data_IF_648771496167
#
_entry.id   IF_648771496167
#
_cell.length_a   1.000
_cell.length_b   1.000
_cell.length_c   1.000
_cell.angle_alpha   90.00
_cell.angle_beta   90.00
_cell.angle_gamma   90.00
#
_symmetry.space_group_name_H-M   'P 1'
#
loop_
_entity.id
_entity.type
_entity.pdbx_description
1 polymer ?
#
# COMPACT_ATOMS: atom_id res chain seq x y z
N UNK A 1 -11.79 -5.85 -14.73
CA UNK A 1 -11.89 -5.04 -13.62
C UNK A 1 -13.36 -5.77 -12.59
N UNK A 2 -12.60 -6.14 -11.56
CA UNK A 2 -14.32 -6.42 -10.63
C UNK A 2 -14.98 -5.24 -11.09
N UNK A 3 -16.19 -5.21 -10.36
CA UNK A 3 -17.06 -4.15 -11.05
C UNK A 3 -17.31 -3.14 -10.13
N UNK A 4 -17.33 -2.44 -10.24
CA UNK A 4 -17.40 -0.88 -9.32
C UNK A 4 -18.41 -1.22 -8.09
N UNK A 5 -19.38 -2.16 -8.15
CA UNK A 5 -20.11 -2.52 -7.61
C UNK A 5 -19.59 -3.94 -6.31
N UNK A 6 -18.55 -4.79 -6.80
CA UNK A 6 -18.17 -5.56 -6.36
C UNK A 6 -17.15 -4.91 -5.34
N UNK A 7 -16.00 -4.09 -5.93
CA UNK A 7 -15.64 -3.38 -5.06
C UNK A 7 -15.98 -2.67 -4.20
N UNK A 8 -17.33 -2.18 -3.43
CA UNK A 8 -17.74 -1.66 -3.02
C UNK A 8 -18.85 -2.34 -2.44
N UNK A 9 -19.43 -3.74 -2.43
CA UNK A 9 -19.59 -4.43 -2.00
C UNK A 9 -19.00 -5.29 -0.77
N UNK A 10 -17.51 -5.51 -1.38
CA UNK A 10 -16.88 -6.47 -0.57
C UNK A 10 -16.33 -5.38 0.80
N UNK A 11 -16.03 -4.42 0.55
CA UNK A 11 -16.11 -3.26 1.65
C UNK A 11 -17.91 -3.54 2.47
N UNK A 12 -18.69 -3.30 2.01
CA UNK A 12 -19.97 -3.53 2.64
C UNK A 12 -20.17 -4.67 3.71
N UNK A 13 -19.47 -5.85 3.32
CA UNK A 13 -19.91 -6.98 3.77
C UNK A 13 -18.78 -7.23 4.46
N UNK A 14 -17.32 -6.53 4.21
CA UNK A 14 -16.59 -6.51 5.27
C UNK A 14 -15.96 -6.06 6.28
N UNK A 15 -17.03 -4.50 6.41
CA UNK A 15 -17.22 -3.79 7.57
C UNK A 15 -17.43 -3.76 9.39
N UNK A 16 -15.89 -3.57 9.69
CA UNK A 16 -16.21 -4.31 11.02
C UNK A 16 -16.82 -4.10 11.73
N UNK A 17 -17.13 -4.27 12.75
CA UNK A 17 -18.30 -3.86 14.24
C UNK A 17 -17.29 -2.73 15.00
N UNK A 18 -17.57 -1.48 14.98
CA UNK A 18 -16.96 -0.34 15.62
C UNK A 18 -15.95 0.69 15.28
N UNK A 19 -15.67 0.30 13.59
CA UNK A 19 -15.52 1.28 12.81
C UNK A 19 -16.58 2.22 12.11
N UNK A 20 -16.34 3.56 12.04
CA UNK A 20 -17.62 4.62 12.09
C UNK A 20 -17.86 4.83 10.74
N UNK A 21 -19.23 4.27 10.48
CA UNK A 21 -20.00 4.28 9.32
C UNK A 21 -20.14 5.87 8.44
N UNK A 22 -19.73 7.14 9.13
CA UNK A 22 -20.02 8.18 8.64
C UNK A 22 -18.83 8.54 7.37
N UNK A 23 -18.56 9.60 7.90
CA UNK A 23 -17.51 9.98 7.16
C UNK A 23 -16.57 9.35 6.29
N UNK A 24 -15.91 8.27 7.04
CA UNK A 24 -15.04 7.73 6.62
C UNK A 24 -15.50 6.59 5.98
N UNK A 25 -16.72 6.09 5.99
CA UNK A 25 -17.28 4.87 4.83
C UNK A 25 -17.36 5.69 3.33
N UNK A 26 -17.95 6.61 3.77
CA UNK A 26 -18.34 7.47 2.34
C UNK A 26 -16.97 7.79 1.81
N UNK A 27 -16.02 8.18 2.36
CA UNK A 27 -14.17 8.21 1.84
C UNK A 27 -13.92 6.59 2.05
N UNK A 28 -14.17 5.54 2.39
CA UNK A 28 -13.77 4.35 2.00
C UNK A 28 -14.74 4.31 0.58
N UNK A 29 -15.98 4.56 0.39
CA UNK A 29 -16.77 3.80 -0.36
C UNK A 29 -16.18 4.59 -2.14
N UNK A 30 -16.08 5.63 -2.09
CA UNK A 30 -15.34 6.51 -2.77
C UNK A 30 -13.86 5.68 -3.73
N UNK A 31 -13.30 5.83 -2.68
CA UNK A 31 -11.69 5.33 -2.28
C UNK A 31 -11.22 4.06 -2.89
N UNK A 32 -12.43 3.31 -3.11
CA UNK A 32 -11.93 1.84 -3.56
C UNK A 32 -12.29 2.08 -4.85
N UNK A 33 -12.71 2.91 -5.59
CA UNK A 33 -13.16 2.98 -7.13
C UNK A 33 -12.52 3.99 -7.82
N UNK A 34 -11.84 4.96 -7.05
CA UNK A 34 -11.11 6.37 -7.78
C UNK A 34 -9.70 5.75 -8.46
N UNK A 35 -8.82 4.37 -7.96
CA UNK A 35 -8.00 4.46 -8.81
C UNK A 35 -8.35 3.71 -10.42
N UNK A 36 -9.47 3.72 -11.04
CA UNK A 36 -9.83 3.03 -12.01
C UNK A 36 -10.83 4.66 -12.80
N UNK A 37 -10.96 5.30 -12.35
CA UNK A 37 -11.06 6.87 -12.62
C UNK A 37 -9.89 7.50 -12.75
N UNK A 38 -8.72 7.71 -11.86
CA UNK A 38 -7.91 8.24 -11.62
C UNK A 38 -6.91 7.42 -11.12
N UNK A 39 -6.02 6.78 -11.83
CA UNK A 39 -4.67 6.18 -11.99
C UNK A 39 -3.81 6.69 -11.04
N UNK A 40 -3.02 5.84 -9.87
CA UNK A 40 -1.98 5.95 -9.62
C UNK A 40 -0.83 6.15 -10.82
N UNK A 41 0.41 6.35 -10.56
CA UNK A 41 1.64 6.39 -11.34
C UNK A 41 2.72 6.00 -11.11
N UNK A 42 3.15 4.88 -11.64
CA UNK A 42 4.66 3.86 -10.55
C UNK A 42 5.57 4.37 -11.79
N UNK A 43 6.97 4.61 -10.85
CA UNK A 43 8.14 4.18 -11.88
C UNK A 43 8.28 2.98 -12.04
N UNK A 44 8.20 2.53 -13.74
CA UNK A 44 8.82 1.03 -14.17
C UNK A 44 9.71 1.16 -15.42
N UNK A 45 10.54 0.45 -15.24
CA UNK A 45 11.85 -0.19 -16.18
C UNK A 45 10.89 -0.68 -17.43
N UNK A 46 11.09 0.38 -19.15
CA UNK A 46 10.70 -0.11 -19.54
C UNK A 46 12.21 -0.28 -20.46
N UNK A 47 12.52 -1.63 -21.08
CA UNK A 47 13.32 -1.98 -22.07
C UNK A 47 12.79 -2.25 -23.06
N UNK A 48 13.19 -1.39 -24.24
CA UNK A 48 13.03 -1.87 -25.70
C UNK A 48 15.05 -2.16 -26.24
N UNK A 49 14.93 -3.44 -27.27
CA UNK A 49 16.36 -4.01 -27.32
C UNK A 49 16.93 -4.32 -26.02
N UNK A 50 18.41 -3.48 -26.15
CA UNK A 50 19.77 -3.48 -25.40
C UNK A 50 19.29 -1.92 -24.68
N UNK A 51 18.15 -1.03 -24.35
CA UNK A 51 18.37 -0.42 -24.04
C UNK A 51 17.09 -0.14 -23.10
N UNK A 52 17.28 0.15 -21.65
CA UNK A 52 15.86 0.25 -20.77
C UNK A 52 15.96 1.83 -20.25
N UNK A 53 15.17 2.33 -20.24
CA UNK A 53 14.75 3.64 -19.63
C UNK A 53 13.80 3.47 -18.47
N UNK A 54 13.70 4.14 -17.39
CA UNK A 54 12.28 4.61 -16.01
C UNK A 54 11.62 5.34 -16.64
N UNK A 55 10.37 5.38 -16.77
CA UNK A 55 9.37 5.71 -17.10
C UNK A 55 7.78 5.96 -16.31
N UNK A 56 6.95 6.90 -15.87
CA UNK A 56 5.76 6.74 -15.67
C UNK A 56 4.73 5.74 -16.11
N UNK A 57 4.32 4.90 -15.74
CA UNK A 57 3.19 4.01 -16.02
C UNK A 57 2.18 3.97 -14.94
N UNK A 58 0.43 3.82 -15.30
CA UNK A 58 0.13 2.89 -14.45
C UNK A 58 0.11 1.62 -13.69
N UNK A 59 -0.01 1.42 -12.56
CA UNK A 59 -0.11 0.43 -12.33
C UNK A 59 -0.69 -1.11 -13.55
N UNK A 60 0.31 -2.30 -13.24
CA UNK A 60 -0.15 -3.39 -14.04
C UNK A 60 -1.70 -3.67 -12.91
N UNK A 61 -2.92 -4.36 -14.02
CA UNK A 61 -3.87 -5.14 -13.43
C UNK A 61 -3.55 -6.00 -12.87
N UNK A 62 -4.49 -6.92 -11.75
CA UNK A 62 -4.44 -8.18 -11.00
C UNK A 62 -2.76 -8.05 -10.70
N UNK A 63 -2.01 -7.55 -10.55
CA UNK A 63 -0.57 -7.53 -9.78
C UNK A 63 -0.73 -6.65 -8.82
N UNK A 64 -0.75 -7.71 -7.03
CA UNK A 64 -0.53 -6.68 -5.90
C UNK A 64 0.33 -5.46 -5.93
N UNK A 65 0.36 -4.80 -5.86
CA UNK A 65 1.00 -3.17 -5.50
C UNK A 65 0.86 -2.88 -4.03
N UNK A 66 2.26 -3.91 -3.86
CA UNK A 66 2.95 -3.67 -2.08
C UNK A 66 2.31 -2.49 -1.78
N UNK A 67 3.31 -1.68 -2.43
CA UNK A 67 3.83 -0.24 -2.20
C UNK A 67 2.66 0.57 -1.94
N UNK A 68 1.78 0.74 -3.28
CA UNK A 68 0.78 1.71 -2.89
C UNK A 68 -0.17 0.84 -2.33
N UNK A 69 -0.73 -0.41 -1.29
CA UNK A 69 -1.12 -0.61 0.00
C UNK A 69 -0.43 -0.21 0.66
N UNK A 70 0.52 -0.33 1.24
CA UNK A 70 1.35 0.34 2.33
C UNK A 70 1.34 1.63 2.58
N UNK A 71 1.67 2.43 1.50
CA UNK A 71 1.57 3.91 1.34
C UNK A 71 -0.22 4.15 1.77
N UNK A 72 -0.94 4.11 1.02
CA UNK A 72 -2.25 4.30 1.20
C UNK A 72 -2.97 4.20 2.66
N UNK A 73 -2.41 2.68 3.15
CA UNK A 73 -2.77 2.17 4.46
C UNK A 73 -2.02 3.21 5.53
N UNK A 74 -0.73 3.92 5.45
CA UNK A 74 0.09 4.62 6.34
C UNK A 74 -0.64 6.12 6.10
N UNK A 75 -1.42 6.28 4.81
CA UNK A 75 -1.22 7.88 4.55
C UNK A 75 -3.43 7.61 5.21
N UNK A 76 -4.21 6.69 5.06
CA UNK A 76 -5.03 6.87 5.42
C UNK A 76 -5.08 6.72 7.49
N UNK A 77 -4.30 6.53 7.76
CA UNK A 77 -3.74 6.98 9.46
C UNK A 77 -3.33 8.25 9.38
N UNK A 78 -2.69 8.62 8.68
CA UNK A 78 -2.01 9.84 8.75
C UNK A 78 -3.31 10.92 9.31
N UNK A 79 -4.13 11.04 8.11
CA UNK A 79 -5.42 11.51 7.69
C UNK A 79 -6.47 11.23 9.23
N UNK A 80 -6.51 10.33 9.72
CA UNK A 80 -7.17 9.45 10.72
C UNK A 80 -6.93 10.58 12.00
N UNK A 81 -5.52 10.33 12.06
CA UNK A 81 -4.91 11.10 13.54
C UNK A 81 -5.23 12.87 13.41
N UNK A 82 -5.53 13.17 12.34
CA UNK A 82 -5.70 14.84 12.34
C UNK A 82 -7.22 15.13 12.21
N UNK A 83 -7.96 14.03 12.63
CA UNK A 83 -9.58 14.28 12.07
C UNK A 83 -10.09 13.80 11.12
N UNK A 84 -9.73 14.04 9.78
CA UNK A 84 -10.19 14.14 8.63
C UNK A 84 -10.15 12.62 8.08
N UNK A 85 -11.68 12.53 8.30
CA UNK A 85 -11.69 10.92 8.56
C UNK A 85 -12.54 10.81 6.95
N UNK A 86 -12.87 11.54 6.30
CA UNK A 86 -13.09 11.62 4.88
C UNK A 86 -11.88 11.10 4.05
N UNK A 87 -10.92 11.84 4.12
CA UNK A 87 -9.40 11.75 3.46
C UNK A 87 -8.87 10.26 3.61
N UNK A 88 -9.14 10.00 5.67
CA UNK A 88 -8.49 8.77 5.87
C UNK A 88 -9.21 7.93 4.98
N UNK A 89 -11.05 7.57 5.15
CA UNK A 89 -11.74 6.85 4.15
C UNK A 89 -11.01 6.58 2.76
N UNK A 90 -10.98 8.07 2.23
CA UNK A 90 -10.32 7.47 0.66
C UNK A 90 -9.04 6.87 0.47
N UNK A 91 -8.00 7.29 1.28
CA UNK A 91 -6.71 6.66 1.32
C UNK A 91 -6.94 5.26 1.43
N UNK A 92 -7.68 4.92 2.91
CA UNK A 92 -8.16 3.11 2.82
C UNK A 92 -8.95 2.31 2.00
N UNK A 93 -9.65 3.22 1.37
CA UNK A 93 -10.55 2.78 -0.31
C UNK A 93 -9.35 2.31 -1.17
N UNK A 94 -7.94 3.35 -1.52
CA UNK A 94 -7.29 2.84 -2.35
C UNK A 94 -6.43 1.62 -2.06
N UNK A 95 -5.72 1.70 -0.78
CA UNK A 95 -5.26 0.63 -0.54
C UNK A 95 -6.37 -0.55 -0.50
N UNK A 96 -7.42 -0.84 -0.40
CA UNK A 96 -8.71 -1.94 -0.39
C UNK A 96 -8.73 -2.24 -1.80
N UNK A 97 -8.88 -0.83 -2.73
CA UNK A 97 -8.57 -1.70 -4.51
C UNK A 97 -7.75 -2.05 -4.83
N UNK A 98 -6.36 -1.96 -4.69
CA UNK A 98 -5.28 -2.60 -5.08
C UNK A 98 -5.22 -3.95 -4.10
N UNK A 99 -5.98 -4.29 -3.05
CA UNK A 99 -5.95 -5.74 -2.66
C UNK A 99 -6.86 -6.67 -3.20
N UNK A 100 -7.70 -5.78 -3.50
CA UNK A 100 -9.12 -6.55 -4.43
C UNK A 100 -8.73 -6.95 -5.73
N UNK A 101 -7.66 -6.25 -6.34
CA UNK A 101 -7.27 -6.54 -7.54
C UNK A 101 -6.14 -7.60 -7.73
N UNK A 102 -5.81 -7.27 -6.64
CA UNK A 102 -4.21 -8.28 -6.45
C UNK A 102 -4.77 -9.81 -5.88
N UNK A 103 -5.99 -9.68 -5.99
CA UNK A 103 -6.72 -10.94 -5.61
C UNK A 103 -7.00 -12.25 -6.76
N UNK A 104 -7.00 -11.12 -7.44
CA UNK A 104 -6.98 -12.26 -9.15
C UNK A 104 -5.54 -12.68 -9.85
N UNK A 105 -5.46 -13.65 -10.03
CA UNK A 105 -4.05 -14.50 -11.13
C UNK A 105 -4.33 -14.26 -12.30
N UNK A 106 -4.48 -13.57 -13.01
CA UNK A 106 -4.47 -13.37 -14.61
C UNK A 106 -3.64 -14.00 -15.00
N UNK A 107 -3.32 -15.48 -15.75
CA UNK A 107 -2.18 -15.10 -17.00
C UNK A 107 -2.92 -14.81 -18.54
N UNK A 108 -2.15 -13.66 -19.08
CA UNK A 108 -2.59 -13.74 -20.31
C UNK A 108 -2.61 -14.63 -21.49
N UNK A 109 -3.68 -15.24 -21.77
CA UNK A 109 -3.53 -16.36 -23.01
C UNK A 109 -4.02 -15.51 -24.07
N UNK A 110 -3.66 -15.44 -25.07
CA UNK A 110 -3.25 -14.44 -26.41
C UNK A 110 -4.90 -14.08 -26.69
N UNK A 111 -6.22 -14.44 -26.88
CA UNK A 111 -7.39 -14.78 -27.47
C UNK A 111 -8.31 -14.55 -26.58
N UNK A 112 -8.45 -15.09 -25.12
CA UNK A 112 -9.33 -14.81 -24.84
C UNK A 112 -9.28 -13.87 -23.58
N UNK A 113 -10.33 -12.92 -23.28
CA UNK A 113 -10.34 -12.41 -22.06
C UNK A 113 -11.44 -13.04 -21.02
N UNK A 114 -10.51 -14.22 -20.37
CA UNK A 114 -10.71 -14.73 -18.92
C UNK A 114 -10.90 -13.90 -18.16
N UNK A 115 -10.31 -12.79 -18.04
CA UNK A 115 -10.97 -11.57 -16.96
C UNK A 115 -12.14 -11.28 -16.92
N UNK A 116 -12.79 -11.12 -18.24
CA UNK A 116 -14.15 -10.49 -18.36
C UNK A 116 -15.27 -11.71 -17.61
N UNK A 117 -14.92 -12.60 -18.07
CA UNK A 117 -15.83 -13.81 -17.65
C UNK A 117 -15.67 -13.78 -16.55
N UNK A 118 -14.67 -14.08 -15.80
CA UNK A 118 -13.98 -14.36 -14.57
C UNK A 118 -14.77 -13.07 -13.40
N UNK A 119 -14.75 -11.90 -13.83
CA UNK A 119 -15.79 -10.81 -13.39
C UNK A 119 -16.83 -11.07 -13.20
N UNK A 120 -17.28 -11.59 -14.07
CA UNK A 120 -19.01 -11.73 -14.27
C UNK A 120 -19.32 -12.89 -13.22
N UNK A 121 -18.31 -13.64 -13.25
CA UNK A 121 -18.82 -14.81 -12.10
C UNK A 121 -18.71 -14.60 -11.00
N UNK A 122 -17.74 -13.52 -10.08
CA UNK A 122 -17.49 -13.00 -9.59
C UNK A 122 -18.52 -12.22 -9.11
N UNK A 123 -19.60 -11.29 -9.72
CA UNK A 123 -20.39 -10.91 -9.48
C UNK A 123 -21.79 -11.39 -8.96
N UNK A 124 -21.84 -12.49 -9.68
CA UNK A 124 -22.81 -13.30 -9.76
C UNK A 124 -22.64 -14.42 -8.18
N UNK A 125 -21.85 -14.69 -7.79
CA UNK A 125 -21.20 -15.54 -6.46
C UNK A 125 -21.29 -13.83 -4.85
N UNK A 126 -21.30 -12.74 -5.34
CA UNK A 126 -21.32 -11.89 -3.95
C UNK A 126 -22.64 -11.55 -3.34
N UNK A 127 -23.70 -12.48 -3.89
CA UNK A 127 -24.78 -12.83 -3.30
C UNK A 127 -25.12 -13.95 -1.93
N UNK A 128 -23.86 -14.81 -2.72
CA UNK A 128 -23.29 -16.13 -1.63
C UNK A 128 -22.38 -15.96 -0.46
N UNK A 129 -22.28 -14.45 -0.12
CA UNK A 129 -21.21 -13.90 0.65
C UNK A 129 -21.57 -13.95 1.95
N UNK A 130 -21.21 -13.94 3.06
CA UNK A 130 -19.30 -14.72 3.23
C UNK A 130 -20.03 -16.46 3.23
N UNK A 131 -21.15 -16.50 2.85
CA UNK A 131 -21.52 -18.68 3.28
C UNK A 131 -20.22 -19.25 2.51
N UNK A 132 -20.51 -18.86 1.11
CA UNK A 132 -19.20 -19.38 -0.01
C UNK A 132 -17.60 -19.34 0.44
N UNK A 133 -17.31 -18.46 1.55
CA UNK A 133 -15.86 -18.91 1.97
C UNK A 133 -15.78 -20.18 3.10
N UNK A 134 -17.11 -20.64 3.34
CA UNK A 134 -16.75 -21.50 4.64
C UNK A 134 -16.04 -22.31 4.10
N UNK A 135 -14.53 -23.17 5.01
CA UNK A 135 -14.15 -24.18 4.25
C UNK A 135 -13.01 -23.85 2.88
N UNK A 136 -13.31 -22.87 1.93
CA UNK A 136 -12.38 -22.45 1.29
C UNK A 136 -10.99 -22.08 1.62
N UNK A 137 -9.50 -22.36 0.85
CA UNK A 137 -8.72 -21.71 1.22
C UNK A 137 -8.32 -20.64 0.37
N UNK A 138 -9.16 -19.37 0.91
CA UNK A 138 -8.42 -18.22 0.17
C UNK A 138 -7.13 -17.92 0.06
N UNK A 139 -6.62 -17.63 -1.07
CA UNK A 139 -5.80 -17.64 -1.90
C UNK A 139 -5.77 -16.75 -3.27
N UNK A 140 -4.82 -15.94 -3.67
CA UNK A 140 -4.69 -15.42 -4.79
C UNK A 140 -4.88 -16.63 -5.66
N UNK A 141 -5.72 -16.34 -6.81
CA UNK A 141 -6.09 -17.82 -7.95
C UNK A 141 -7.08 -17.30 -9.01
N UNK A 142 -6.97 -17.83 -10.50
CA UNK A 142 -7.83 -17.51 -11.02
C UNK A 142 -9.50 -18.37 -11.24
N UNK A 143 -9.52 -19.35 -10.16
CA UNK A 143 -10.69 -19.60 -9.32
C UNK A 143 -11.42 -18.07 -8.82
N UNK A 144 -12.64 -18.13 -9.24
CA UNK A 144 -13.44 -17.33 -8.73
C UNK A 144 -13.86 -17.00 -7.05
N UNK A 145 -14.27 -18.49 -6.77
CA UNK A 145 -14.59 -18.39 -5.71
C UNK A 145 -13.45 -18.68 -4.98
N UNK A 146 -11.72 -18.91 -4.89
CA UNK A 146 -10.76 -18.73 -4.12
C UNK A 146 -10.36 -17.55 -4.12
N UNK A 147 -10.44 -16.51 -5.12
CA UNK A 147 -9.95 -14.86 -5.66
C UNK A 147 -11.19 -14.07 -4.87
N UNK A 148 -12.03 -14.58 -4.53
CA UNK A 148 -13.18 -13.58 -4.12
C UNK A 148 -13.30 -14.08 -2.43
N UNK A 149 -13.21 -15.12 -2.07
CA UNK A 149 -12.50 -15.23 -0.71
C UNK A 149 -11.56 -14.88 -0.39
N UNK A 150 -10.13 -14.79 -1.01
CA UNK A 150 -9.40 -13.87 -0.81
C UNK A 150 -9.06 -12.44 -0.43
N UNK A 151 -9.96 -11.78 -1.18
CA UNK A 151 -10.70 -10.44 -1.68
C UNK A 151 -11.10 -10.38 -0.33
N UNK A 152 -12.37 -10.72 0.17
CA UNK A 152 -12.70 -10.60 0.85
C UNK A 152 -12.11 -10.83 2.77
N UNK A 153 -11.07 -11.86 2.86
CA UNK A 153 -10.81 -12.02 4.04
C UNK A 153 -9.01 -10.79 4.46
N UNK A 154 -8.84 -10.10 2.81
CA UNK A 154 -7.82 -9.43 2.85
C UNK A 154 -8.60 -7.80 3.41
N UNK A 155 -9.55 -7.80 2.48
CA UNK A 155 -10.15 -6.64 3.07
C UNK A 155 -10.82 -6.51 4.22
N UNK A 156 -11.42 -7.72 5.05
CA UNK A 156 -11.64 -7.50 6.53
C UNK A 156 -10.61 -7.19 7.28
N UNK A 157 -9.33 -7.93 7.04
CA UNK A 157 -8.17 -7.98 7.79
C UNK A 157 -7.72 -6.42 7.84
N UNK A 158 -7.76 -5.64 6.68
CA UNK A 158 -7.37 -4.40 6.42
C UNK A 158 -7.98 -3.52 6.78
N UNK A 159 -9.43 -3.53 7.41
CA UNK A 159 -9.95 -2.71 7.81
C UNK A 159 -10.06 -3.10 9.45
N UNK A 160 -9.82 -3.89 10.00
CA UNK A 160 -10.03 -4.56 11.34
C UNK A 160 -8.64 -4.12 11.90
N UNK A 161 -7.57 -4.02 10.76
CA UNK A 161 -5.93 -3.58 11.14
C UNK A 161 -6.60 -2.03 11.34
N UNK A 162 -7.20 -1.32 10.67
CA UNK A 162 -7.37 0.04 10.13
C UNK A 162 -7.56 0.53 11.94
N UNK A 163 -8.80 -0.29 12.15
CA UNK A 163 -9.55 0.15 13.53
C UNK A 163 -8.71 0.10 14.54
N UNK A 164 -7.90 -1.04 14.77
CA UNK A 164 -6.94 -1.47 15.75
C UNK A 164 -5.39 -0.70 15.88
N UNK A 165 -4.83 -0.45 14.94
CA UNK A 165 -3.39 0.07 14.90
C UNK A 165 -4.12 1.67 14.97
N UNK A 166 -3.82 2.00 15.93
CA UNK A 166 -3.89 3.43 16.03
C UNK A 166 -2.29 3.81 16.71
N UNK A 167 -2.06 5.24 16.10
CA UNK A 167 -1.17 5.75 16.72
C UNK A 167 -1.47 7.10 17.04
N UNK A 168 -1.49 7.08 18.68
CA UNK A 168 -1.72 8.31 19.26
C UNK A 168 -0.49 9.84 18.54
N UNK A 169 -1.23 10.77 18.57
CA UNK A 169 -0.57 11.85 18.25
C UNK A 169 0.49 12.19 18.96
N UNK A 170 0.31 12.02 20.09
CA UNK A 170 1.66 12.63 21.20
C UNK A 170 2.86 11.88 20.79
N UNK A 171 2.14 10.12 20.49
CA UNK A 171 3.80 9.20 20.57
C UNK A 171 4.54 9.26 19.33
N UNK A 172 3.71 10.23 17.91
CA UNK A 172 4.24 10.12 16.85
C UNK A 172 5.20 11.41 16.63
N UNK A 173 5.29 11.81 17.83
CA UNK A 173 6.42 13.00 17.89
C UNK A 173 7.55 12.40 18.39
N UNK A 174 7.50 11.26 19.53
CA UNK A 174 8.24 10.96 19.93
C UNK A 174 9.12 9.87 18.97
N UNK A 175 8.48 9.06 18.23
CA UNK A 175 8.44 8.50 17.17
C UNK A 175 9.35 8.76 16.23
N UNK A 176 8.81 10.02 15.78
CA UNK A 176 10.03 11.30 15.01
C UNK A 176 11.33 11.29 15.19
N UNK A 177 11.43 12.18 16.10
CA UNK A 177 12.19 12.54 17.22
C UNK A 177 13.43 10.85 17.41
N UNK A 178 13.01 9.83 17.76
CA UNK A 178 13.83 8.17 17.81
C UNK A 178 14.07 8.37 16.26
N UNK A 179 13.46 8.03 15.59
CA UNK A 179 14.06 7.84 14.02
C UNK A 179 14.64 8.66 13.45
N UNK A 180 14.84 10.12 13.73
CA UNK A 180 15.78 10.95 13.52
C UNK A 180 17.28 10.84 13.91
N UNK A 181 17.03 10.30 15.66
CA UNK A 181 18.34 10.17 15.92
C UNK A 181 18.86 8.40 15.33
N UNK A 182 18.46 7.59 15.21
CA UNK A 182 18.80 6.66 14.42
C UNK A 182 19.66 6.89 13.08
N UNK A 183 18.77 7.66 12.76
CA UNK A 183 19.34 7.93 11.06
C UNK A 183 20.36 8.49 11.16
N UNK A 184 20.44 9.71 12.19
CA UNK A 184 21.89 10.88 12.55
C UNK A 184 22.49 9.50 12.74
N UNK A 185 22.71 9.43 14.09
CA UNK A 185 23.74 7.81 14.26
C UNK A 185 24.40 7.35 13.37
N UNK A 186 23.20 6.46 12.25
CA UNK A 186 24.34 5.98 11.48
C UNK A 186 24.83 6.50 10.52
N UNK A 187 23.94 7.13 9.79
CA UNK A 187 25.07 8.60 9.01
C UNK A 187 26.23 8.73 9.71
N UNK A 188 26.57 9.28 10.76
CA UNK A 188 27.56 9.67 12.07
C UNK A 188 28.42 8.63 11.86
N UNK A 189 28.21 7.26 12.22
CA UNK A 189 28.87 6.03 11.90
C UNK A 189 29.61 5.90 10.88
N UNK A 190 28.86 5.77 9.34
CA UNK A 190 29.43 5.77 7.95
C UNK A 190 30.52 6.71 7.53
N UNK A 191 30.56 8.42 8.41
CA UNK A 191 31.21 9.11 8.11
C UNK A 191 32.46 8.93 8.97
N UNK A 192 32.36 8.37 10.00
CA UNK A 192 33.90 8.05 10.77
C UNK A 192 34.13 7.01 10.31
N UNK A 193 33.66 5.68 9.72
CA UNK A 193 34.39 5.02 9.60
C UNK A 193 34.73 5.52 8.33
N UNK A 194 34.47 6.14 7.15
CA UNK A 194 35.22 6.81 6.36
C UNK A 194 35.95 7.19 6.52
N UNK A 195 36.31 8.28 6.85
CA UNK A 195 37.55 9.13 7.53
C UNK A 195 38.26 8.58 8.74
N UNK A 196 38.38 6.95 9.19
CA UNK A 196 39.63 6.42 9.33
C UNK A 196 40.08 5.46 8.08
N UNK A 197 39.02 5.39 7.48
CA UNK A 197 39.60 4.46 5.94
C UNK A 197 40.58 5.81 5.21
N UNK A 198 40.23 7.16 5.12
CA UNK A 198 41.33 7.85 4.64
C UNK A 198 42.58 7.24 5.10
N UNK A 199 42.99 6.89 6.15
CA UNK A 199 44.24 7.12 7.28
C UNK A 199 44.81 5.86 7.11
N UNK A 200 43.67 4.84 6.43
CA UNK A 200 44.52 3.39 6.75
C UNK A 200 44.24 2.40 5.41
N UNK A 201 42.94 2.61 5.24
CA UNK A 201 42.50 1.76 4.18
C UNK A 201 41.43 1.50 3.17
N UNK A 202 41.75 2.11 2.06
CA UNK A 202 40.65 3.10 0.58
C UNK A 202 39.80 2.26 0.79
N UNK A 203 39.99 0.76 0.67
CA UNK A 203 38.21 0.04 1.16
C UNK A 203 37.28 0.66 2.39
N UNK A 204 38.04 1.01 3.60
CA UNK A 204 37.14 1.37 4.53
C UNK A 204 36.64 2.91 4.34
N UNK A 205 37.13 3.54 3.66
CA UNK A 205 36.84 4.62 3.08
C UNK A 205 35.54 4.84 2.17
N UNK A 206 35.60 3.86 1.23
CA UNK A 206 34.34 3.24 -0.05
C UNK A 206 33.72 3.19 0.98
N UNK A 207 33.29 1.89 1.89
CA UNK A 207 32.53 1.13 3.00
C UNK A 207 31.35 2.23 3.71
N UNK A 208 32.25 3.07 4.37
CA UNK A 208 31.98 4.45 5.05
C UNK A 208 31.20 5.03 4.26
N UNK A 209 31.47 5.57 3.08
CA UNK A 209 30.91 6.46 2.30
C UNK A 209 29.43 6.03 2.13
N UNK A 210 29.53 4.72 1.44
CA UNK A 210 28.14 3.85 0.83
C UNK A 210 27.86 3.50 1.89
N UNK A 211 28.07 3.22 3.46
CA UNK A 211 27.27 3.28 4.19
C UNK A 211 26.62 4.31 4.68
N UNK A 212 27.22 5.31 4.52
CA UNK A 212 26.33 7.23 5.10
C UNK A 212 25.47 7.51 4.17
N UNK A 213 25.74 6.99 2.91
CA UNK A 213 24.80 7.32 1.69
C UNK A 213 23.53 6.84 1.93
N UNK A 214 23.76 5.16 1.96
CA UNK A 214 22.80 4.43 2.13
C UNK A 214 21.49 4.90 3.38
N UNK A 215 22.71 5.24 4.80
CA UNK A 215 21.95 5.64 5.98
C UNK A 215 21.18 6.69 5.51
N UNK A 216 21.31 7.94 4.65
CA UNK A 216 21.10 8.62 4.33
C UNK A 216 19.40 8.34 3.52
N UNK A 217 19.65 7.59 2.37
CA UNK A 217 18.69 7.38 1.44
C UNK A 217 17.34 6.47 2.30
N UNK A 218 17.77 5.98 3.42
CA UNK A 218 16.95 5.00 4.44
C UNK A 218 15.78 5.56 5.32
N UNK A 219 14.78 4.94 5.26
CA UNK A 219 13.11 5.79 6.08
C UNK A 219 13.21 4.85 7.07
N UNK A 220 13.35 5.02 8.48
CA UNK A 220 13.36 4.66 9.78
C UNK A 220 12.04 3.94 10.14
N UNK A 221 11.62 2.63 10.54
CA UNK A 221 10.46 2.56 10.56
C UNK A 221 9.40 3.41 11.88
N UNK A 222 10.24 4.15 12.26
CA UNK A 222 9.53 5.43 13.04
C UNK A 222 9.11 6.47 12.24
N UNK A 223 9.86 6.80 11.29
CA UNK A 223 8.85 7.45 10.27
C UNK A 223 7.43 7.11 10.04
N UNK A 224 7.78 5.85 9.65
CA UNK A 224 6.20 5.71 9.16
C UNK A 224 5.37 5.75 10.71
N UNK A 225 5.44 5.30 11.50
CA UNK A 225 4.59 5.51 12.69
C UNK A 225 4.77 7.05 12.96
N UNK A 226 5.20 8.00 13.39
CA UNK A 226 4.92 9.17 13.06
C UNK A 226 4.24 9.98 12.14
N UNK A 227 4.03 9.09 10.72
CA UNK A 227 3.29 9.33 9.55
C UNK A 227 2.04 9.14 10.22
N UNK A 228 2.06 7.83 10.72
CA UNK A 228 0.71 6.98 10.68
C UNK A 228 -0.39 8.33 12.61
N UNK A 229 0.66 8.68 13.21
CA UNK A 229 0.09 9.46 14.08
C UNK A 229 -0.14 10.97 13.70
N UNK A 230 -0.01 11.16 12.17
CA UNK A 230 -0.59 13.09 11.74
C UNK A 230 0.97 13.21 11.93
N UNK A 231 2.05 13.34 11.82
CA UNK A 231 3.17 14.62 12.51
C UNK A 231 3.92 14.75 11.17
N UNK A 232 4.02 14.14 10.40
CA UNK A 232 5.34 13.51 9.43
C UNK A 232 4.10 13.62 8.21
N UNK A 233 4.42 14.27 7.13
CA UNK A 233 4.14 13.85 5.22
C UNK A 233 5.31 12.90 5.04
N UNK A 234 5.33 11.86 4.47
CA UNK A 234 6.16 10.89 3.75
C UNK A 234 5.70 10.84 2.22
N UNK A 235 6.13 11.22 1.18
CA UNK A 235 6.37 11.27 0.11
C UNK A 235 6.58 9.67 -0.32
N UNK A 236 5.84 9.14 -1.49
CA UNK A 236 5.94 8.16 -2.06
C UNK A 236 7.46 8.01 -2.86
N UNK A 237 8.72 7.19 -2.91
CA UNK A 237 9.80 7.08 -4.13
C UNK A 237 9.53 6.30 -4.81
N UNK A 238 8.51 5.73 -5.56
CA UNK A 238 7.87 4.95 -6.37
C UNK A 238 7.45 4.95 -7.46
N UNK A 239 6.90 6.56 -7.48
CA UNK A 239 6.17 7.23 -8.45
C UNK A 239 5.07 8.35 -7.82
N UNK A 240 4.44 8.96 -8.25
CA UNK A 240 3.06 9.71 -8.25
C UNK A 240 2.21 9.62 -7.59
N UNK A 241 2.31 9.33 -6.54
CA UNK A 241 0.79 9.14 -5.66
C UNK A 241 -0.74 10.22 -6.28
N UNK A 242 -2.40 9.83 -6.28
CA UNK A 242 -3.08 10.78 -6.52
C UNK A 242 -3.50 11.37 -4.81
N UNK A 243 -2.82 10.65 -4.09
CA UNK A 243 -3.40 11.49 -3.06
C UNK A 243 -2.05 11.65 -1.74
N UNK A 244 -1.76 12.87 -1.40
CA UNK A 244 -0.66 12.73 -0.52
C UNK A 244 -1.34 13.79 0.20
N UNK A 245 -0.36 14.03 1.73
CA UNK A 245 -0.15 15.22 2.58
C UNK A 245 0.57 15.95 1.91
#
# INVERSE_FOLDING_TARGET
>A
MPSWATHRRLVALAWPQGLPKGDLYRGVIKGVVEPDVVSDMLYVKKCGGRKCRWALAPPKHHELQISLVEYYYNLAQYYRARGDLYNAGRALGRALHYIQDGAVKTKKWLILNVHDSLEKEIEGLLNKMPEICRGVRAERSNNPIKALCHAYQQTAALLIRFRDEVVPPDDAVEFYKRGRRKKLALIAAGLVAAVIGLSTYAWLLLAGVVAAATAATWTPREYILAMRGGYVCLKPKWGKAVMSC
#
